data_IF_975013367988
#
_entry.id   IF_975013367988
#
_cell.length_a   1.000
_cell.length_b   1.000
_cell.length_c   1.000
_cell.angle_alpha   90.00
_cell.angle_beta   90.00
_cell.angle_gamma   90.00
#
_symmetry.space_group_name_H-M   'P 1'
#
loop_
_entity.id
_entity.type
_entity.pdbx_description
1 polymer ?
#
# COMPACT_ATOMS: atom_id res chain seq x y z
N UNK A 1 -5.31 -8.42 -2.52
CA UNK A 1 -4.43 -6.58 -2.42
C UNK A 1 -4.13 -6.63 -3.54
N UNK A 2 -4.99 -5.83 -4.73
CA UNK A 2 -4.69 -4.69 -5.64
C UNK A 2 -3.86 -3.90 -6.20
N UNK A 3 -2.38 -3.99 -6.13
CA UNK A 3 -1.00 -3.40 -5.79
C UNK A 3 -1.34 -2.61 -7.37
N UNK A 4 -1.40 -1.39 -6.82
CA UNK A 4 -1.77 -0.48 -7.60
C UNK A 4 0.04 0.12 -8.00
N UNK A 5 0.80 -0.01 -6.90
CA UNK A 5 2.00 0.61 -6.32
C UNK A 5 3.37 0.37 -7.27
N UNK A 6 4.28 0.99 -6.95
CA UNK A 6 5.67 0.51 -7.91
C UNK A 6 6.23 -0.52 -7.39
N UNK A 7 6.64 -1.50 -8.24
CA UNK A 7 7.49 -2.64 -8.19
C UNK A 7 8.04 -2.57 -9.05
N UNK A 8 9.65 -3.42 -8.48
CA UNK A 8 10.39 -4.11 -9.64
C UNK A 8 9.85 -5.77 -9.73
N UNK A 9 9.50 -5.48 -11.40
CA UNK A 9 9.12 -7.09 -11.40
C UNK A 9 9.75 -7.79 -11.23
N UNK A 10 11.54 -8.16 -11.12
CA UNK A 10 11.99 -8.99 -10.83
C UNK A 10 11.74 -9.34 -8.60
N UNK A 11 10.98 -8.32 -8.22
CA UNK A 11 10.12 -8.83 -6.89
C UNK A 11 8.93 -9.79 -6.85
N UNK A 12 8.49 -10.23 -8.21
CA UNK A 12 7.18 -10.81 -8.40
C UNK A 12 7.94 -12.12 -8.50
N UNK A 13 8.80 -12.74 -8.85
CA UNK A 13 9.56 -14.07 -8.46
C UNK A 13 9.66 -14.41 -7.03
N UNK A 14 10.25 -13.49 -6.21
CA UNK A 14 9.75 -13.78 -5.07
C UNK A 14 8.73 -14.19 -4.81
N UNK A 15 7.79 -13.00 -4.59
CA UNK A 15 6.57 -13.34 -3.87
C UNK A 15 6.14 -14.87 -4.38
N UNK A 16 6.22 -14.63 -5.88
CA UNK A 16 5.64 -15.92 -6.57
C UNK A 16 6.00 -17.38 -5.92
N UNK A 17 7.46 -17.69 -5.57
CA UNK A 17 8.14 -18.63 -4.77
C UNK A 17 7.57 -19.34 -3.80
N UNK A 18 7.17 -18.11 -3.22
CA UNK A 18 6.98 -17.85 -1.57
C UNK A 18 5.77 -17.84 -1.18
N UNK A 19 4.77 -18.33 -2.03
CA UNK A 19 2.98 -17.97 -1.78
C UNK A 19 2.68 -19.43 -2.71
N UNK A 20 2.70 -20.75 -1.46
CA UNK A 20 2.06 -21.57 -2.02
C UNK A 20 0.97 -21.70 -3.23
N UNK A 21 -0.19 -20.33 -3.28
CA UNK A 21 -1.10 -20.95 -3.98
C UNK A 21 -0.94 -20.08 -5.33
N UNK A 22 0.23 -19.66 -5.51
CA UNK A 22 0.41 -18.81 -6.59
C UNK A 22 0.11 -19.05 -8.16
N UNK A 23 0.83 -20.47 -8.24
CA UNK A 23 0.30 -20.87 -10.09
C UNK A 23 -1.34 -21.24 -9.72
N UNK A 24 -1.99 -21.57 -8.72
CA UNK A 24 -3.35 -22.23 -8.70
C UNK A 24 -4.25 -21.31 -8.57
N UNK A 25 -4.04 -20.00 -7.44
CA UNK A 25 -4.85 -19.07 -7.03
C UNK A 25 -4.73 -18.21 -6.77
N UNK A 26 -3.74 -17.65 -7.95
CA UNK A 26 -3.51 -16.22 -8.18
C UNK A 26 -3.52 -16.05 -9.58
N UNK A 27 -4.62 -15.34 -10.00
CA UNK A 27 -4.68 -14.28 -11.33
C UNK A 27 -3.67 -13.21 -11.63
N UNK A 28 -2.83 -14.14 -12.20
CA UNK A 28 -1.90 -12.80 -12.60
C UNK A 28 -1.49 -12.57 -13.84
N UNK A 29 -1.51 -12.07 -14.87
CA UNK A 29 -1.33 -11.84 -16.09
C UNK A 29 0.47 -11.85 -16.56
N UNK A 30 0.74 -12.40 -17.45
CA UNK A 30 2.04 -13.32 -17.54
C UNK A 30 2.89 -12.09 -18.53
N UNK A 31 2.39 -10.65 -18.12
CA UNK A 31 3.30 -9.85 -19.17
C UNK A 31 1.94 -8.58 -18.44
N UNK A 32 3.13 -7.15 -18.08
CA UNK A 32 2.85 -5.89 -17.87
C UNK A 32 1.67 -6.02 -16.43
N UNK A 33 1.99 -7.33 -15.97
CA UNK A 33 1.12 -7.26 -14.05
C UNK A 33 1.08 -5.82 -13.46
N UNK A 34 2.54 -5.06 -13.35
CA UNK A 34 2.43 -4.15 -12.94
C UNK A 34 2.44 -2.61 -13.35
N UNK A 35 1.31 -1.91 -12.60
CA UNK A 35 1.07 -0.72 -13.46
C UNK A 35 1.73 0.13 -13.02
N UNK A 36 2.92 0.06 -12.28
CA UNK A 36 4.09 0.99 -11.71
C UNK A 36 3.89 2.60 -11.15
N UNK A 37 2.05 2.72 -11.01
CA UNK A 37 1.85 4.18 -10.44
C UNK A 37 2.66 4.65 -9.09
N UNK A 38 3.30 5.57 -9.53
CA UNK A 38 4.05 6.33 -8.41
C UNK A 38 2.70 6.44 -7.31
N UNK A 39 3.28 6.30 -5.97
CA UNK A 39 2.61 6.01 -5.04
C UNK A 39 3.38 6.00 -3.48
N UNK A 40 2.30 6.88 -2.62
CA UNK A 40 2.72 7.35 -1.26
C UNK A 40 1.94 6.34 -0.49
N UNK A 41 2.64 5.44 0.66
CA UNK A 41 1.53 4.94 1.53
C UNK A 41 1.74 6.19 2.81
N UNK A 42 0.46 7.01 3.14
CA UNK A 42 0.19 7.38 4.37
C UNK A 42 -0.88 7.03 4.97
N UNK A 43 -0.70 6.70 6.36
CA UNK A 43 -1.31 5.89 7.26
C UNK A 43 -1.25 6.08 8.74
N UNK A 44 -2.36 5.46 9.24
CA UNK A 44 -2.21 5.95 10.70
C UNK A 44 -1.09 5.01 11.68
N UNK A 45 -0.90 6.06 12.44
CA UNK A 45 0.20 5.51 13.71
C UNK A 45 -0.22 4.43 14.68
N UNK A 46 -0.01 3.54 15.01
CA UNK A 46 -0.61 2.58 15.85
C UNK A 46 0.31 1.19 16.33
N UNK A 47 0.49 0.34 17.39
CA UNK A 47 1.06 -1.16 17.45
C UNK A 47 -0.14 -2.28 17.08
N UNK A 48 0.64 -3.38 16.64
CA UNK A 48 0.17 -4.43 17.23
C UNK A 48 -0.89 -4.53 15.87
N UNK A 49 -0.90 -4.41 14.80
CA UNK A 49 -1.94 -4.27 13.16
C UNK A 49 -1.83 -5.96 12.94
N UNK A 50 -3.05 -6.28 12.70
CA UNK A 50 -3.38 -7.47 12.76
C UNK A 50 -3.59 -8.46 13.72
N UNK A 51 -3.52 -7.83 14.95
CA UNK A 51 -3.72 -8.65 16.08
C UNK A 51 -5.08 -8.12 17.37
N UNK A 52 -5.23 -9.46 18.30
CA UNK A 52 -6.40 -8.60 19.11
C UNK A 52 -5.56 -7.17 20.13
N UNK A 53 -4.86 -7.18 20.12
CA UNK A 53 -4.00 -6.04 20.99
C UNK A 53 -4.20 -4.64 19.88
N UNK A 54 -4.18 -4.45 18.10
CA UNK A 54 -4.16 -3.58 17.68
C UNK A 54 -5.35 -2.39 18.35
N UNK A 55 -4.01 -1.14 18.24
CA UNK A 55 -4.10 0.01 18.88
C UNK A 55 -3.71 1.24 18.41
N UNK A 56 -4.61 2.14 18.21
CA UNK A 56 -4.15 3.37 17.20
C UNK A 56 -4.29 4.46 18.11
N UNK A 57 -3.04 5.53 17.61
CA UNK A 57 -3.19 6.79 18.25
C UNK A 57 -3.97 7.69 17.77
N UNK A 58 -5.45 7.41 18.65
CA UNK A 58 -6.38 8.87 18.08
C UNK A 58 -5.70 10.16 17.81
N UNK A 59 -5.26 10.90 18.25
CA UNK A 59 -4.73 11.97 18.14
C UNK A 59 -4.09 12.23 16.89
N UNK A 60 -3.61 11.19 16.07
CA UNK A 60 -2.46 11.36 15.15
C UNK A 60 -3.77 11.00 13.59
N UNK A 61 -4.86 9.54 14.25
CA UNK A 61 -5.42 9.24 13.61
C UNK A 61 -6.52 10.58 13.00
N UNK A 62 -6.94 10.82 13.74
CA UNK A 62 -8.22 11.52 14.04
C UNK A 62 -8.17 13.03 13.92
N UNK A 63 -7.15 14.06 14.32
CA UNK A 63 -6.34 14.84 14.26
C UNK A 63 -5.13 15.60 12.88
N UNK A 64 -3.86 14.77 13.36
CA UNK A 64 -3.01 15.01 12.33
C UNK A 64 -3.09 14.72 10.71
N UNK A 65 -3.49 12.73 11.00
CA UNK A 65 -3.71 12.16 9.60
C UNK A 65 -4.59 13.01 8.35
N UNK A 66 -5.56 13.22 8.91
CA UNK A 66 -6.18 14.31 7.98
C UNK A 66 -6.30 15.55 7.44
N UNK A 67 -5.61 15.62 8.10
CA UNK A 67 -4.62 17.42 8.40
C UNK A 67 -3.55 17.28 6.97
N UNK A 68 -2.44 16.18 7.09
CA UNK A 68 -1.60 15.59 6.22
C UNK A 68 -1.71 15.20 4.61
N UNK A 69 -3.58 14.15 5.02
CA UNK A 69 -3.96 13.31 3.79
C UNK A 69 -4.36 15.13 2.92
N UNK A 70 -5.05 15.92 3.25
CA UNK A 70 -5.54 17.09 2.89
C UNK A 70 -4.75 17.88 2.31
N UNK A 71 -3.59 18.04 2.64
CA UNK A 71 -2.59 19.05 2.42
C UNK A 71 -1.25 18.45 1.52
N UNK A 72 -1.51 17.27 1.63
CA UNK A 72 -0.54 16.34 0.38
C UNK A 72 -1.25 16.13 -0.81
N UNK A 73 -2.20 15.74 -0.74
CA UNK A 73 -3.30 15.91 -1.69
C UNK A 73 -3.45 17.52 -2.54
N UNK A 74 -3.96 18.45 -2.01
CA UNK A 74 -3.92 19.93 -2.12
C UNK A 74 -2.17 19.65 -3.08
N UNK A 75 -1.09 19.67 -2.59
CA UNK A 75 0.50 19.74 -3.23
C UNK A 75 0.58 19.63 -4.41
N UNK A 76 -0.14 18.21 -4.36
CA UNK A 76 -0.17 16.92 -5.52
C UNK A 76 -0.87 17.32 -6.57
N UNK A 77 -2.19 17.27 -6.43
CA UNK A 77 -3.34 17.62 -7.68
C UNK A 77 -3.23 19.03 -7.84
N UNK A 78 -3.02 20.20 -6.99
CA UNK A 78 -3.12 21.42 -7.73
C UNK A 78 -1.30 22.14 -7.61
N UNK A 79 -0.51 21.81 -7.94
CA UNK A 79 0.71 21.78 -8.22
C UNK A 79 0.47 22.29 -9.65
N UNK A 80 0.59 23.79 -10.26
CA UNK A 80 0.92 23.91 -11.85
C UNK A 80 2.09 23.06 -12.05
#
# INVERSE_FOLDING_TARGET
MSFFGEAAESSLDVVARNTPMWSDGVRWPAHRGLANIPTINIGPWGRDYHTPLERLHTGYAFSVLPRVLSQTCRALLNAE
#
